data_IF_404427065392
#
_entry.id   IF_404427065392
#
_cell.length_a   1.000
_cell.length_b   1.000
_cell.length_c   1.000
_cell.angle_alpha   90.00
_cell.angle_beta   90.00
_cell.angle_gamma   90.00
#
_symmetry.space_group_name_H-M   'P 1'
#
loop_
_entity.id
_entity.type
_entity.pdbx_description
1 polymer ?
#
# COMPACT_ATOMS: atom_id res chain seq x y z
N UNK A 1 -21.12 -58.91 -11.47
CA UNK A 1 -21.48 -57.55 -11.96
C UNK A 1 -20.92 -57.03 -13.06
N UNK A 2 -21.67 -56.94 -14.41
CA UNK A 2 -21.05 -56.28 -15.29
C UNK A 2 -21.48 -54.82 -15.15
N UNK A 3 -20.55 -53.69 -15.10
CA UNK A 3 -20.00 -52.58 -14.81
C UNK A 3 -20.72 -51.73 -16.62
N UNK A 4 -22.17 -51.04 -15.85
CA UNK A 4 -23.21 -50.49 -16.86
C UNK A 4 -22.13 -49.15 -17.64
N UNK A 5 -22.60 -49.03 -18.91
CA UNK A 5 -21.55 -47.88 -19.96
C UNK A 5 -22.22 -47.09 -19.82
N UNK A 6 -21.28 -45.92 -19.30
CA UNK A 6 -21.46 -44.41 -19.01
C UNK A 6 -22.31 -43.73 -20.39
N UNK A 7 -23.52 -43.16 -20.35
CA UNK A 7 -23.94 -42.51 -21.82
C UNK A 7 -23.14 -41.59 -21.83
N UNK A 8 -22.46 -41.22 -22.84
CA UNK A 8 -21.52 -40.11 -23.21
C UNK A 8 -22.84 -39.06 -23.92
N UNK A 9 -23.52 -38.36 -22.97
CA UNK A 9 -24.26 -37.12 -23.39
C UNK A 9 -23.24 -36.20 -23.80
N UNK A 10 -23.10 -35.89 -25.69
CA UNK A 10 -23.09 -34.77 -26.42
C UNK A 10 -23.42 -33.71 -25.48
N UNK A 11 -23.79 -33.28 -24.26
CA UNK A 11 -24.08 -31.85 -24.62
C UNK A 11 -22.55 -30.86 -24.96
N UNK A 12 -22.71 -29.77 -25.84
CA UNK A 12 -21.86 -29.19 -26.04
C UNK A 12 -21.80 -28.05 -24.71
N UNK A 13 -20.53 -28.40 -24.13
CA UNK A 13 -19.69 -27.69 -23.56
C UNK A 13 -19.26 -26.26 -24.15
N UNK A 14 -20.43 -25.36 -24.02
CA UNK A 14 -20.37 -23.89 -24.50
C UNK A 14 -19.38 -23.42 -23.40
N UNK A 15 -17.96 -23.03 -24.48
CA UNK A 15 -16.67 -22.51 -23.98
C UNK A 15 -17.00 -20.89 -23.22
N UNK A 16 -17.82 -21.29 -21.89
CA UNK A 16 -17.88 -19.53 -21.41
C UNK A 16 -16.56 -19.06 -21.43
N UNK A 17 -16.38 -17.79 -22.42
CA UNK A 17 -15.23 -17.15 -22.58
C UNK A 17 -15.21 -16.30 -21.60
N UNK A 18 -13.86 -16.52 -20.42
CA UNK A 18 -13.95 -15.54 -19.86
C UNK A 18 -13.84 -14.12 -19.81
N UNK A 19 -14.52 -13.29 -19.11
CA UNK A 19 -15.62 -12.35 -20.06
C UNK A 19 -14.04 -11.28 -18.89
N UNK A 20 -13.43 -10.48 -19.54
CA UNK A 20 -12.51 -9.61 -18.97
C UNK A 20 -13.15 -8.94 -18.15
N UNK A 21 -12.55 -9.03 -16.73
CA UNK A 21 -13.32 -7.98 -15.55
C UNK A 21 -13.95 -6.59 -15.95
N UNK A 22 -13.09 -5.91 -16.64
CA UNK A 22 -13.26 -4.77 -18.05
C UNK A 22 -14.59 -5.03 -18.42
N UNK A 23 -15.16 -5.78 -19.10
CA UNK A 23 -16.70 -6.38 -19.58
C UNK A 23 -17.85 -6.49 -18.87
N UNK A 24 -17.44 -6.76 -17.61
CA UNK A 24 -18.53 -7.08 -16.41
C UNK A 24 -18.27 -5.97 -15.74
N UNK A 25 -17.75 -4.51 -16.06
CA UNK A 25 -17.57 -3.33 -15.29
C UNK A 25 -18.50 -2.49 -16.10
N UNK A 26 -18.38 -2.40 -17.37
CA UNK A 26 -18.85 -1.69 -18.44
C UNK A 26 -20.44 -1.88 -19.00
N UNK A 27 -20.57 -3.38 -18.07
CA UNK A 27 -22.06 -3.62 -18.52
C UNK A 27 -22.91 -3.06 -17.44
N UNK A 28 -22.78 -2.78 -16.23
CA UNK A 28 -23.57 -2.72 -15.00
C UNK A 28 -23.30 -1.61 -14.77
N UNK A 29 -22.67 -0.36 -15.33
CA UNK A 29 -22.72 1.11 -15.10
C UNK A 29 -23.48 1.68 -16.18
N UNK A 30 -24.50 2.39 -16.03
CA UNK A 30 -25.50 2.91 -16.90
C UNK A 30 -25.67 4.22 -16.89
N UNK A 31 -24.08 4.98 -15.87
CA UNK A 31 -24.28 6.57 -15.65
C UNK A 31 -22.80 6.55 -15.50
N UNK A 32 -22.53 8.04 -16.29
CA UNK A 32 -21.54 8.95 -16.96
C UNK A 32 -19.99 8.79 -15.39
N UNK A 33 -20.62 7.59 -14.90
CA UNK A 33 -19.12 7.89 -13.66
C UNK A 33 -18.17 7.51 -14.07
N UNK A 34 -17.01 8.57 -14.10
CA UNK A 34 -15.42 8.38 -14.43
C UNK A 34 -14.73 7.34 -13.89
N UNK A 35 -14.63 5.87 -14.51
CA UNK A 35 -13.79 5.17 -13.86
C UNK A 35 -12.38 5.47 -13.59
N UNK A 36 -11.49 5.77 -12.50
CA UNK A 36 -10.27 6.16 -12.58
C UNK A 36 -9.27 4.51 -12.15
N UNK A 37 -8.69 3.85 -12.79
CA UNK A 37 -7.53 3.37 -13.53
C UNK A 37 -6.15 3.26 -12.75
N UNK A 38 -5.41 3.16 -12.11
CA UNK A 38 -4.13 3.01 -11.83
C UNK A 38 -3.51 1.57 -12.87
N UNK A 39 -2.79 2.35 -13.96
CA UNK A 39 -2.56 1.13 -14.56
C UNK A 39 -0.92 1.79 -14.14
N UNK A 40 0.17 0.01 -13.94
CA UNK A 40 1.35 0.40 -14.06
C UNK A 40 2.01 1.07 -15.22
N UNK A 41 3.04 1.49 -15.10
CA UNK A 41 3.71 2.24 -16.36
C UNK A 41 4.55 1.11 -16.97
N UNK A 42 4.37 0.44 -18.14
CA UNK A 42 5.30 -0.28 -19.34
C UNK A 42 6.57 0.02 -18.90
N UNK A 43 7.33 -1.29 -18.83
CA UNK A 43 9.30 -1.02 -18.63
C UNK A 43 9.70 -0.35 -19.77
N UNK A 44 9.05 -0.53 -21.15
CA UNK A 44 9.37 0.42 -22.16
C UNK A 44 9.25 1.58 -22.12
N UNK A 45 8.61 2.29 -21.35
CA UNK A 45 7.95 3.54 -20.94
C UNK A 45 9.21 4.11 -20.34
N UNK A 46 9.65 3.24 -18.90
CA UNK A 46 10.33 3.73 -17.89
C UNK A 46 12.14 3.79 -18.58
N UNK A 47 12.36 2.73 -19.22
CA UNK A 47 13.47 2.66 -20.26
C UNK A 47 13.80 3.72 -21.27
N UNK A 48 12.56 4.27 -21.79
CA UNK A 48 12.94 5.65 -22.56
C UNK A 48 12.56 6.56 -21.68
N UNK A 49 12.29 6.86 -20.65
CA UNK A 49 12.42 8.28 -19.86
C UNK A 49 13.84 8.19 -19.53
N UNK A 50 14.31 6.91 -19.13
CA UNK A 50 15.43 7.12 -17.92
C UNK A 50 16.89 7.29 -19.11
N UNK A 51 16.24 6.84 -20.34
CA UNK A 51 17.50 6.81 -21.61
C UNK A 51 17.33 8.55 -22.37
N UNK A 52 16.51 8.92 -22.09
CA UNK A 52 16.09 10.16 -22.73
C UNK A 52 16.43 11.72 -21.88
N UNK A 53 17.94 11.64 -21.11
CA UNK A 53 18.31 12.77 -20.88
C UNK A 53 19.10 13.19 -22.15
N UNK A 54 19.57 12.35 -22.79
CA UNK A 54 20.33 13.68 -24.43
C UNK A 54 19.57 13.18 -25.88
N UNK A 55 18.71 13.77 -25.95
CA UNK A 55 17.89 14.07 -27.37
C UNK A 55 17.06 15.27 -27.08
N UNK A 56 17.08 16.06 -27.37
CA UNK A 56 16.15 17.54 -28.43
C UNK A 56 15.35 17.20 -28.75
N UNK A 57 14.20 16.68 -28.28
CA UNK A 57 12.94 15.88 -28.80
C UNK A 57 11.91 17.04 -28.33
N UNK A 58 11.43 17.87 -29.30
CA UNK A 58 10.34 18.92 -29.11
C UNK A 58 8.91 17.61 -28.77
N UNK A 59 8.89 17.85 -27.05
CA UNK A 59 7.84 17.09 -26.97
C UNK A 59 6.42 18.29 -27.26
N UNK A 60 5.71 17.53 -28.02
CA UNK A 60 4.81 18.62 -28.62
C UNK A 60 3.61 19.26 -27.12
N UNK A 61 3.93 20.16 -26.53
CA UNK A 61 3.17 20.67 -25.52
C UNK A 61 1.84 19.98 -25.47
N UNK A 62 1.09 19.71 -24.84
CA UNK A 62 -0.39 19.09 -24.45
C UNK A 62 -1.01 20.31 -24.66
N UNK A 63 -1.62 20.44 -25.91
CA UNK A 63 -2.58 21.95 -26.31
C UNK A 63 -3.93 21.84 -24.94
N UNK A 64 -4.04 23.30 -24.09
CA UNK A 64 -5.54 23.39 -23.45
C UNK A 64 -6.30 23.16 -24.12
N UNK A 65 -7.48 22.29 -22.98
CA UNK A 65 -8.81 21.48 -23.98
C UNK A 65 -9.60 23.03 -24.13
N UNK A 66 -9.53 24.01 -23.42
CA UNK A 66 -9.90 25.52 -23.26
C UNK A 66 -9.02 26.63 -24.42
N UNK A 67 -9.71 26.48 -25.23
CA UNK A 67 -8.91 27.98 -25.85
C UNK A 67 -8.20 29.31 -25.26
N UNK A 68 -8.73 29.34 -24.05
CA UNK A 68 -8.20 30.83 -23.36
C UNK A 68 -7.39 30.62 -21.76
N UNK A 69 -6.84 29.32 -22.12
CA UNK A 69 -6.02 28.92 -21.00
C UNK A 69 -4.14 29.60 -21.38
N UNK A 70 -3.69 30.58 -20.81
CA UNK A 70 -2.20 31.51 -21.23
C UNK A 70 -1.53 30.85 -20.25
N UNK A 71 -0.68 29.95 -20.24
CA UNK A 71 0.79 29.98 -19.23
C UNK A 71 1.47 30.98 -19.51
N UNK A 72 1.83 31.79 -18.81
CA UNK A 72 2.76 33.23 -19.29
C UNK A 72 4.38 32.06 -17.98
N UNK A 73 4.77 32.02 -18.73
CA UNK A 73 6.38 31.73 -18.37
C UNK A 73 7.57 33.06 -18.77
N UNK A 74 7.36 33.61 -17.61
CA UNK A 74 8.57 35.00 -17.47
C UNK A 74 9.70 33.87 -17.23
N UNK A 75 10.49 33.63 -18.29
CA UNK A 75 11.85 33.53 -17.70
C UNK A 75 12.74 33.33 -19.11
N UNK A 76 13.20 34.52 -19.38
CA UNK A 76 13.95 34.25 -20.57
C UNK A 76 15.29 34.78 -19.75
N UNK A 77 16.50 34.23 -20.17
CA UNK A 77 17.99 34.20 -19.64
C UNK A 77 18.39 34.34 -18.14
N UNK A 78 19.14 32.70 -18.03
CA UNK A 78 19.76 32.90 -17.08
C UNK A 78 21.16 31.68 -18.04
N UNK A 79 22.13 31.85 -18.39
CA UNK A 79 23.50 30.94 -18.27
C UNK A 79 23.98 30.53 -17.41
N UNK A 80 24.15 28.99 -17.59
CA UNK A 80 24.44 28.32 -17.17
C UNK A 80 26.07 27.92 -16.47
N UNK A 81 26.69 28.36 -15.76
CA UNK A 81 27.93 28.19 -15.57
C UNK A 81 28.33 26.56 -14.12
N UNK A 82 28.27 25.54 -14.41
CA UNK A 82 27.73 24.43 -14.00
C UNK A 82 29.04 23.76 -12.92
N UNK A 83 28.78 24.18 -11.63
CA UNK A 83 29.97 23.79 -10.66
C UNK A 83 29.10 23.95 -9.41
N UNK A 84 28.80 22.93 -8.85
CA UNK A 84 28.32 22.71 -7.45
C UNK A 84 27.32 22.92 -6.72
N UNK A 85 26.22 21.96 -6.66
CA UNK A 85 25.21 21.78 -5.42
C UNK A 85 24.45 20.84 -5.90
N UNK A 86 24.97 19.25 -5.10
CA UNK A 86 23.96 18.93 -4.68
C UNK A 86 23.19 18.96 -3.92
N UNK A 87 22.47 20.17 -4.14
CA UNK A 87 21.36 20.32 -3.14
C UNK A 87 19.77 20.89 -3.49
N UNK A 88 19.60 18.92 -2.80
CA UNK A 88 18.20 19.07 -2.60
C UNK A 88 16.73 20.28 -2.98
N UNK A 89 16.87 20.55 -3.68
CA UNK A 89 15.97 21.68 -4.44
C UNK A 89 14.75 21.25 -4.87
N UNK A 90 13.61 20.42 -4.28
CA UNK A 90 12.20 20.75 -4.16
C UNK A 90 12.06 21.58 -2.96
N UNK A 91 12.54 22.61 -2.86
CA UNK A 91 11.47 23.69 -1.62
C UNK A 91 11.03 24.40 -2.66
N UNK A 92 9.12 24.43 -2.00
CA UNK A 92 8.45 25.19 -2.61
C UNK A 92 7.00 25.03 -3.69
N UNK A 93 6.20 24.21 -3.17
CA UNK A 93 5.21 24.40 -3.44
C UNK A 93 4.01 24.55 -2.76
N UNK A 94 3.43 25.46 -2.06
CA UNK A 94 2.05 25.26 -1.15
C UNK A 94 1.37 24.47 -1.06
N UNK A 95 1.64 22.94 -1.66
CA UNK A 95 0.85 21.89 -2.01
C UNK A 95 0.61 21.39 -0.69
N UNK A 96 -0.56 21.79 -0.14
CA UNK A 96 -1.10 20.81 1.22
C UNK A 96 -0.91 19.35 1.05
N UNK A 97 0.30 18.67 1.09
CA UNK A 97 0.73 17.62 1.15
C UNK A 97 0.67 16.78 1.78
N UNK A 98 0.03 15.38 1.95
CA UNK A 98 -0.80 14.84 3.22
C UNK A 98 -0.03 13.37 3.29
N UNK A 99 0.60 13.24 4.25
CA UNK A 99 1.16 12.25 4.31
C UNK A 99 0.72 10.49 4.19
N UNK A 100 1.77 9.73 3.57
CA UNK A 100 0.62 8.59 3.08
C UNK A 100 -0.12 7.42 4.56
N UNK A 101 1.38 7.73 5.10
CA UNK A 101 1.13 6.79 6.34
C UNK A 101 -0.09 7.62 7.42
N UNK A 102 0.14 8.91 7.75
CA UNK A 102 -0.71 9.59 9.20
C UNK A 102 -2.01 10.24 8.30
N UNK A 103 -1.77 10.40 7.16
CA UNK A 103 -2.81 10.99 6.68
C UNK A 103 -2.68 13.01 6.68
N UNK A 104 -1.51 13.35 7.62
CA UNK A 104 -1.89 14.66 8.20
C UNK A 104 -1.04 15.24 7.30
N UNK A 105 -1.30 16.76 7.09
CA UNK A 105 -0.46 17.36 6.24
C UNK A 105 1.12 18.03 6.62
N UNK A 106 2.05 17.91 5.74
CA UNK A 106 3.58 17.94 5.87
C UNK A 106 3.71 19.14 6.15
N UNK A 107 3.83 19.65 6.92
CA UNK A 107 4.20 21.22 7.34
C UNK A 107 5.89 21.50 6.89
N UNK A 108 6.50 20.80 7.34
CA UNK A 108 8.03 20.98 7.03
C UNK A 108 9.34 20.57 5.85
N UNK A 109 9.01 19.00 6.11
CA UNK A 109 10.35 18.23 5.24
C UNK A 109 9.42 17.28 5.16
N UNK A 110 9.47 17.03 3.23
CA UNK A 110 8.49 15.71 2.71
C UNK A 110 9.82 14.54 2.62
N UNK A 111 10.05 13.29 3.19
CA UNK A 111 10.62 12.18 2.94
C UNK A 111 10.09 11.13 2.03
N UNK A 112 10.83 10.24 1.71
CA UNK A 112 10.33 9.52 -0.06
C UNK A 112 10.88 8.30 0.56
N UNK A 113 9.93 7.53 0.43
CA UNK A 113 10.59 5.77 0.64
C UNK A 113 11.05 5.55 -0.70
N UNK A 114 12.81 4.76 -0.35
CA UNK A 114 13.29 4.09 -1.42
C UNK A 114 12.93 2.60 -1.90
N UNK A 115 12.72 2.85 -2.84
CA UNK A 115 12.03 1.36 -3.50
C UNK A 115 12.94 0.50 -4.60
N UNK A 116 14.33 1.24 -5.28
CA UNK A 116 15.17 0.51 -5.38
C UNK A 116 16.78 1.54 -5.33
N UNK A 117 17.39 1.25 -5.54
CA UNK A 117 19.00 1.88 -5.38
C UNK A 117 19.75 1.39 -6.24
N UNK A 118 20.46 2.51 -7.13
CA UNK A 118 21.68 2.80 -7.65
C UNK A 118 22.85 2.39 -7.54
N UNK A 119 23.31 1.48 -7.37
CA UNK A 119 24.87 1.43 -6.97
C UNK A 119 25.77 1.95 -7.64
N UNK A 120 25.58 2.30 -9.22
CA UNK A 120 26.49 2.95 -10.01
C UNK A 120 26.45 4.54 -9.91
N UNK A 121 25.11 5.01 -9.93
CA UNK A 121 24.94 6.49 -9.37
C UNK A 121 24.67 6.95 -7.92
N UNK A 122 24.99 6.12 -7.36
CA UNK A 122 24.29 6.48 -5.41
C UNK A 122 23.68 7.32 -5.71
N UNK A 123 22.10 6.92 -6.37
CA UNK A 123 21.19 7.07 -6.60
C UNK A 123 20.07 6.47 -5.80
N UNK A 124 19.11 6.62 -5.27
CA UNK A 124 17.65 6.39 -4.44
C UNK A 124 16.24 6.79 -5.36
N UNK A 125 16.00 5.37 -6.16
CA UNK A 125 14.42 5.61 -6.72
C UNK A 125 13.41 5.40 -5.44
N UNK A 126 13.24 6.89 -5.27
CA UNK A 126 12.05 6.90 -4.05
C UNK A 126 10.30 7.00 -4.73
N UNK A 127 9.87 6.66 -3.83
CA UNK A 127 8.26 6.16 -3.95
C UNK A 127 7.48 7.27 -2.75
N UNK A 128 6.59 8.05 -3.24
CA UNK A 128 5.44 8.32 -1.75
C UNK A 128 5.72 9.85 -1.20
N UNK A 129 5.24 10.66 -0.63
CA UNK A 129 5.50 11.95 0.55
C UNK A 129 5.17 11.16 2.15
N UNK A 130 5.73 11.17 2.56
CA UNK A 130 5.72 10.89 4.25
C UNK A 130 6.38 12.62 4.88
N UNK A 131 5.62 12.49 5.84
CA UNK A 131 6.00 14.07 7.02
C UNK A 131 7.36 13.05 8.09
N UNK A 132 8.27 12.11 7.74
CA UNK A 132 8.93 10.86 8.01
C UNK A 132 9.83 9.98 7.88
N UNK A 133 11.09 9.19 8.08
CA UNK A 133 11.00 8.04 7.57
C UNK A 133 10.72 7.27 8.37
N UNK A 134 10.10 7.26 9.76
CA UNK A 134 9.43 6.10 10.21
C UNK A 134 7.87 5.98 9.73
N UNK A 135 7.52 7.21 9.41
CA UNK A 135 6.34 6.68 8.63
C UNK A 135 6.66 6.26 6.97
N UNK A 136 7.63 6.18 6.51
CA UNK A 136 7.86 6.01 5.20
C UNK A 136 8.09 4.16 5.31
N UNK A 137 8.74 3.70 6.81
CA UNK A 137 9.46 2.57 6.85
C UNK A 137 7.69 1.66 7.31
N UNK A 138 6.89 2.72 8.62
CA UNK A 138 5.67 1.39 8.45
C UNK A 138 4.86 1.46 6.99
N UNK A 139 4.83 2.20 6.64
CA UNK A 139 3.99 2.07 5.15
C UNK A 139 4.95 0.84 3.95
N UNK A 140 6.16 0.66 4.41
CA UNK A 140 7.14 -0.48 3.71
C UNK A 140 6.58 -1.78 4.44
N UNK A 141 6.29 -1.46 5.98
CA UNK A 141 5.99 -3.05 6.36
C UNK A 141 4.30 -3.51 6.20
N UNK A 142 3.56 -2.47 6.29
CA UNK A 142 2.35 -2.43 5.54
C UNK A 142 1.80 -3.57 4.16
N UNK A 143 2.80 -2.59 3.18
CA UNK A 143 2.55 -2.89 1.38
C UNK A 143 3.08 -4.09 1.20
N UNK A 144 4.71 -4.13 2.13
CA UNK A 144 5.52 -5.27 1.50
C UNK A 144 5.60 -6.48 2.65
N UNK A 145 4.67 -6.36 3.76
CA UNK A 145 4.95 -7.10 4.54
C UNK A 145 5.09 -8.28 4.47
N UNK A 146 4.55 -9.02 3.51
CA UNK A 146 4.61 -10.74 3.18
C UNK A 146 5.63 -10.84 2.59
N UNK A 147 6.65 -9.96 1.68
CA UNK A 147 7.69 -10.32 0.59
C UNK A 147 9.26 -9.61 1.76
N UNK A 148 10.52 -10.21 1.15
CA UNK A 148 11.95 -10.24 1.64
C UNK A 148 12.20 -9.03 1.05
N UNK A 149 11.27 -7.87 0.47
CA UNK A 149 12.10 -6.79 -0.31
C UNK A 149 11.68 -5.78 0.82
N UNK A 150 10.74 -6.08 1.81
CA UNK A 150 10.89 -5.10 3.38
C UNK A 150 11.95 -5.03 4.08
N UNK A 151 12.76 -6.00 4.13
CA UNK A 151 14.09 -5.98 4.65
C UNK A 151 15.65 -5.21 3.89
N UNK A 152 15.25 -5.02 2.68
CA UNK A 152 15.92 -4.82 1.85
C UNK A 152 15.57 -3.14 1.99
N UNK A 153 13.88 -2.81 1.76
CA UNK A 153 13.81 -1.13 1.59
C UNK A 153 13.86 -0.48 3.40
N UNK A 154 14.11 -1.18 4.23
CA UNK A 154 14.33 -0.96 5.60
C UNK A 154 15.72 -0.83 5.42
N UNK A 155 16.53 -1.29 4.44
CA UNK A 155 17.95 -0.86 4.68
C UNK A 155 18.13 0.07 4.42
N UNK A 156 18.03 0.51 3.11
CA UNK A 156 18.16 1.45 2.45
C UNK A 156 17.99 2.78 3.22
N UNK A 157 15.91 2.85 4.33
CA UNK A 157 15.83 3.83 4.87
C UNK A 157 17.13 4.01 5.85
N UNK A 158 17.57 2.89 6.46
CA UNK A 158 18.42 3.35 7.59
C UNK A 158 19.55 3.53 6.81
N UNK A 159 19.98 3.49 5.68
CA UNK A 159 21.27 4.39 4.97
C UNK A 159 20.44 5.96 4.46
N UNK A 160 19.79 5.98 4.72
CA UNK A 160 19.13 7.40 4.42
C UNK A 160 19.18 8.08 5.31
N UNK A 161 18.81 7.59 6.67
CA UNK A 161 18.95 8.08 7.84
C UNK A 161 19.78 8.33 7.97
N UNK A 162 20.66 7.87 8.20
CA UNK A 162 22.93 8.48 8.38
C UNK A 162 23.09 9.45 7.02
N UNK A 163 22.54 8.75 6.14
CA UNK A 163 22.92 10.50 5.22
C UNK A 163 22.67 11.74 5.37
N UNK A 164 20.75 11.67 6.02
CA UNK A 164 20.11 12.55 6.82
C UNK A 164 21.17 13.29 8.49
N UNK A 165 21.75 12.52 8.79
CA UNK A 165 22.83 12.61 9.88
C UNK A 165 21.88 12.36 10.92
N UNK A 166 20.72 11.12 10.66
CA UNK A 166 20.18 10.49 12.43
C UNK A 166 21.47 9.98 12.82
N UNK A 167 21.49 9.89 13.72
CA UNK A 167 22.34 9.03 14.86
C UNK A 167 21.69 8.18 15.36
N UNK A 168 19.78 7.88 15.52
CA UNK A 168 19.54 6.96 16.12
C UNK A 168 18.98 5.81 14.82
N UNK A 169 18.33 4.36 14.90
CA UNK A 169 17.84 3.81 14.27
C UNK A 169 16.04 4.17 14.12
N UNK A 170 16.13 4.28 12.61
CA UNK A 170 14.33 4.77 12.65
C UNK A 170 13.70 3.26 12.64
N UNK A 171 13.09 3.62 13.52
CA UNK A 171 11.66 2.31 13.89
C UNK A 171 10.70 2.71 13.13
N UNK A 172 9.82 2.01 12.92
CA UNK A 172 8.82 2.01 12.52
C UNK A 172 7.58 2.86 12.78
N UNK A 173 6.66 4.10 12.30
CA UNK A 173 5.97 4.23 13.13
C UNK A 173 4.46 3.54 13.74
N UNK A 174 3.99 3.73 14.64
CA UNK A 174 3.25 2.99 14.98
C UNK A 174 1.83 2.71 14.08
N UNK A 175 0.76 2.24 14.35
CA UNK A 175 -0.03 1.57 13.19
C UNK A 175 -1.12 2.91 13.12
N UNK A 176 -1.69 3.64 11.41
CA UNK A 176 -2.37 4.69 11.31
C UNK A 176 -3.78 4.82 12.62
N UNK A 177 -3.79 3.25 12.76
CA UNK A 177 -4.89 3.47 13.63
C UNK A 177 -5.22 3.01 14.87
N UNK A 178 -4.07 3.90 15.72
CA UNK A 178 -4.14 4.83 16.92
C UNK A 178 -4.50 5.74 17.30
N UNK A 179 -5.00 6.82 15.18
CA UNK A 179 -4.87 7.88 15.80
C UNK A 179 -6.37 7.99 16.08
N UNK A 180 -6.67 9.17 16.73
CA UNK A 180 -7.61 9.35 16.78
C UNK A 180 -9.13 9.56 16.09
N UNK A 181 -9.05 10.44 14.42
CA UNK A 181 -9.36 10.43 12.97
C UNK A 181 -9.83 9.04 12.93
N UNK A 182 -9.36 7.84 12.98
CA UNK A 182 -9.62 6.85 12.36
C UNK A 182 -10.23 5.81 13.96
N UNK A 183 -10.91 6.26 14.86
CA UNK A 183 -11.24 5.75 16.31
C UNK A 183 -9.99 5.05 17.40
N UNK A 184 -9.49 5.57 17.00
CA UNK A 184 -7.90 5.29 18.13
C UNK A 184 -7.50 6.54 19.39
N UNK A 185 -6.71 6.43 20.57
CA UNK A 185 -6.48 7.18 21.38
C UNK A 185 -5.67 8.16 21.23
N UNK A 186 -4.97 7.99 20.21
CA UNK A 186 -3.63 8.89 20.18
C UNK A 186 -3.85 10.02 19.61
N UNK A 187 -3.76 11.70 19.67
CA UNK A 187 -3.49 12.82 18.96
C UNK A 187 -2.53 12.19 17.76
N UNK A 188 -2.36 13.20 16.74
CA UNK A 188 -1.21 13.62 16.04
C UNK A 188 0.41 13.80 16.63
N UNK A 189 0.03 14.51 17.48
CA UNK A 189 1.48 14.94 18.29
C UNK A 189 2.01 13.63 19.31
N UNK A 190 0.69 12.78 19.97
CA UNK A 190 1.49 11.77 21.06
C UNK A 190 1.76 10.74 19.60
N UNK A 191 1.19 10.51 18.85
CA UNK A 191 1.74 9.44 17.70
C UNK A 191 2.95 9.94 17.18
N UNK A 192 3.28 11.20 16.86
CA UNK A 192 4.69 11.37 16.40
C UNK A 192 5.61 11.57 17.21
N UNK A 193 5.46 11.54 18.66
CA UNK A 193 6.57 11.67 19.37
C UNK A 193 6.83 9.97 20.00
N UNK A 194 5.77 9.20 19.95
CA UNK A 194 5.70 7.61 19.94
C UNK A 194 6.88 6.65 19.12
N UNK A 195 6.92 7.40 18.29
CA UNK A 195 8.30 6.85 17.57
C UNK A 195 9.60 7.30 17.24
N UNK A 196 9.49 8.64 18.28
CA UNK A 196 11.09 9.29 18.35
C UNK A 196 11.49 8.43 19.74
N UNK A 197 10.43 8.28 20.62
CA UNK A 197 11.13 7.73 22.08
C UNK A 197 10.96 6.14 21.98
N UNK A 198 12.17 5.94 22.44
CA UNK A 198 12.72 3.85 22.51
C UNK A 198 11.82 3.79 23.19
N UNK A 199 10.93 4.05 24.26
CA UNK A 199 10.37 4.01 25.63
C UNK A 199 9.40 2.39 25.16
N UNK A 200 8.55 2.89 24.01
CA UNK A 200 6.88 2.56 24.12
C UNK A 200 7.28 1.75 22.69
N UNK A 201 6.76 0.90 22.86
CA UNK A 201 5.81 -0.39 21.26
C UNK A 201 4.46 -0.16 21.53
N UNK A 202 3.76 0.35 20.58
CA UNK A 202 2.51 0.36 20.17
C UNK A 202 2.33 -0.84 19.42
N UNK A 203 0.99 -2.20 19.55
CA UNK A 203 0.63 -3.52 19.28
C UNK A 203 -0.60 -3.24 19.08
N UNK A 204 -1.23 -3.20 17.30
CA UNK A 204 -2.61 -3.28 17.44
C UNK A 204 -3.34 -4.69 17.06
N UNK A 205 -3.67 -5.10 18.64
CA UNK A 205 -4.63 -6.34 18.33
C UNK A 205 -6.13 -5.56 17.60
N UNK A 206 -6.22 -6.37 16.56
CA UNK A 206 -7.51 -6.25 15.94
C UNK A 206 -8.22 -7.68 16.32
N UNK A 207 -9.37 -7.24 17.31
CA UNK A 207 -10.07 -8.47 17.50
C UNK A 207 -10.98 -9.07 16.59
N UNK A 208 -10.49 -10.57 16.74
CA UNK A 208 -11.16 -11.39 15.55
C UNK A 208 -13.09 -11.10 15.32
N UNK A 209 -13.08 -11.00 14.23
CA UNK A 209 -14.59 -10.65 14.31
C UNK A 209 -15.18 -11.55 14.12
N UNK A 210 -15.80 -12.44 15.59
CA UNK A 210 -16.64 -13.65 15.68
C UNK A 210 -17.88 -13.68 15.76
N UNK A 211 -18.42 -14.66 14.66
CA UNK A 211 -19.77 -15.11 15.29
C UNK A 211 -19.71 -16.49 16.22
N UNK A 212 -20.26 -16.65 17.37
CA UNK A 212 -19.70 -18.01 17.68
C UNK A 212 -20.92 -19.23 17.38
N UNK A 213 -20.81 -19.98 16.78
CA UNK A 213 -21.58 -20.95 16.55
C UNK A 213 -22.16 -21.57 18.03
N UNK A 214 -23.49 -21.74 17.85
CA UNK A 214 -24.56 -22.85 19.04
C UNK A 214 -23.83 -23.88 19.05
N UNK A 215 -23.58 -24.29 19.91
CA UNK A 215 -22.96 -25.67 20.24
C UNK A 215 -24.27 -26.21 21.17
N UNK A 216 -24.34 -27.81 20.83
CA UNK A 216 -25.27 -28.88 21.62
C UNK A 216 -24.29 -29.74 21.03
N UNK A 217 -24.55 -30.48 22.80
CA UNK A 217 -23.41 -31.33 23.46
C UNK A 217 -24.60 -32.44 23.46
N UNK A 218 -24.50 -33.65 22.93
CA UNK A 218 -25.34 -35.06 22.99
C UNK A 218 -24.27 -35.37 24.14
N UNK A 219 -24.44 -35.74 24.92
CA UNK A 219 -24.11 -36.72 26.04
C UNK A 219 -24.66 -38.10 26.07
N UNK A 220 -23.83 -38.76 26.63
CA UNK A 220 -23.83 -40.53 26.74
C UNK A 220 -24.66 -40.73 27.45
N UNK A 221 -26.18 -41.16 27.37
CA UNK A 221 -27.17 -41.51 28.70
C UNK A 221 -27.21 -42.38 29.25
N UNK A 222 -25.98 -43.57 28.42
CA UNK A 222 -26.15 -44.77 28.47
C UNK A 222 -26.04 -45.46 30.06
N UNK A 223 -25.63 -44.76 30.98
CA UNK A 223 -25.54 -45.10 32.14
C UNK A 223 -26.84 -45.19 33.07
N UNK A 224 -27.74 -44.25 32.14
CA UNK A 224 -29.67 -43.96 33.14
C UNK A 224 -29.86 -44.96 32.38
N UNK A 225 -29.57 -45.78 31.10
CA UNK A 225 -30.44 -47.20 30.71
C UNK A 225 -29.95 -48.43 31.85
N UNK A 226 -28.81 -48.40 31.83
CA UNK A 226 -28.09 -49.37 32.72
C UNK A 226 -29.04 -49.16 34.51
N UNK A 227 -28.83 -48.43 34.97
CA UNK A 227 -29.50 -47.85 36.14
C UNK A 227 -31.13 -48.08 35.94
N UNK A 228 -31.50 -47.77 34.71
CA UNK A 228 -33.04 -47.82 34.92
C UNK A 228 -33.64 -49.99 34.79
N UNK A 229 -32.58 -50.39 34.24
CA UNK A 229 -32.60 -52.12 33.44
C UNK A 229 -32.34 -52.80 35.07
N UNK A 230 -30.91 -52.41 35.89
CA UNK A 230 -30.72 -53.12 37.12
C UNK A 230 -31.83 -53.18 38.42
N UNK A 231 -32.92 -51.41 38.51
CA UNK A 231 -34.12 -51.57 39.26
C UNK A 231 -35.10 -52.51 38.69
N UNK A 232 -35.00 -52.70 37.61
CA UNK A 232 -36.13 -53.82 36.89
C UNK A 232 -35.97 -55.08 37.00
N UNK A 233 -34.60 -55.51 36.94
CA UNK A 233 -33.87 -56.56 37.81
C UNK A 233 -33.87 -57.73 39.09
N UNK A 234 -34.18 -56.52 39.78
CA UNK A 234 -34.02 -56.80 41.25
C UNK A 234 -36.08 -57.05 42.08
N UNK A 235 -36.94 -56.86 41.43
CA UNK A 235 -38.13 -57.71 41.89
C UNK A 235 -38.17 -58.74 41.18
#
# INVERSE_FOLDING_TARGET
MPRKKTITDNTTVKKVVKKNIIDSMIKNNSGEDDIILQLPISQAKINSIINNDNLDVKISEPTPYESNSYFMNDAENISFDNTKEYQTSYTNNNNNSYCFWCCHSITNTTYSMPYNYDTLNDSYFVYGSFCSLQCANAYNFSIHGSSDKVWEINSWIQMLGNRYGFNYTIRPAPSRYLLKMFGGNLTIEEFREAHIKTDKTYVLNIPPMISINSSSEVLNTSYLAKMSENKKKKI
#
